data_IF_421333767877
#
_entry.id   IF_421333767877
#
_cell.length_a   1.000
_cell.length_b   1.000
_cell.length_c   1.000
_cell.angle_alpha   90.00
_cell.angle_beta   90.00
_cell.angle_gamma   90.00
#
_symmetry.space_group_name_H-M   'P 1'
#
loop_
_entity.id
_entity.type
_entity.pdbx_description
1 polymer ?
#
# COMPACT_ATOMS: atom_id res chain seq x y z
N UNK A 1 -12.25 -6.38 -8.64
CA UNK A 1 -12.79 -7.02 -7.42
C UNK A 1 -11.82 -6.28 -5.81
N UNK A 2 -12.34 -5.24 -5.19
CA UNK A 2 -11.56 -4.94 -4.36
C UNK A 2 -11.91 -6.13 -3.09
N UNK A 3 -11.05 -6.46 -1.92
CA UNK A 3 -11.11 -7.21 -0.67
C UNK A 3 -10.85 -6.83 0.63
N UNK A 4 -11.30 -6.45 1.54
CA UNK A 4 -10.95 -6.04 2.69
C UNK A 4 -10.81 -6.85 3.97
N UNK A 5 -9.60 -6.95 4.25
CA UNK A 5 -9.55 -7.88 5.52
C UNK A 5 -8.86 -6.88 6.77
N UNK A 6 -9.21 -7.48 8.23
CA UNK A 6 -8.94 -7.02 9.70
C UNK A 6 -7.74 -7.62 10.04
N UNK A 7 -6.88 -7.32 10.82
CA UNK A 7 -6.46 -7.81 11.61
C UNK A 7 -5.50 -6.89 12.87
N UNK A 8 -5.48 -7.25 14.19
CA UNK A 8 -5.02 -6.29 14.85
C UNK A 8 -3.10 -6.58 15.01
N UNK A 9 -2.92 -7.38 14.11
CA UNK A 9 -1.29 -7.03 14.24
C UNK A 9 -0.63 -6.76 12.99
N UNK A 10 0.13 -5.90 12.99
CA UNK A 10 0.50 -5.60 11.57
C UNK A 10 1.17 -6.27 11.09
N UNK A 11 1.86 -7.66 11.61
CA UNK A 11 3.38 -8.18 11.30
C UNK A 11 2.26 -9.48 10.35
N UNK A 12 1.43 -9.74 11.27
CA UNK A 12 0.30 -10.56 10.40
C UNK A 12 -0.29 -9.87 9.25
N UNK A 13 -0.55 -8.76 9.33
CA UNK A 13 -1.51 -8.36 7.64
C UNK A 13 0.12 -8.03 6.71
N UNK A 14 1.16 -7.58 7.23
CA UNK A 14 2.01 -7.83 5.95
C UNK A 14 2.31 -9.19 5.46
N UNK A 15 2.27 -10.20 6.38
CA UNK A 15 2.39 -11.60 6.17
C UNK A 15 0.84 -12.05 5.22
N UNK A 16 0.02 -11.52 5.00
CA UNK A 16 -0.91 -11.17 4.60
C UNK A 16 -0.92 -11.01 3.33
N UNK A 17 -0.58 -10.05 3.35
CA UNK A 17 -0.08 -8.62 1.82
C UNK A 17 0.57 -9.48 0.97
N UNK A 18 1.93 -10.40 1.54
CA UNK A 18 2.75 -11.15 1.01
C UNK A 18 1.78 -12.52 -0.03
N UNK A 19 1.09 -12.99 1.69
CA UNK A 19 0.76 -14.17 0.70
C UNK A 19 -0.08 -14.12 -0.43
N UNK A 20 -1.32 -13.08 -0.32
CA UNK A 20 -2.14 -12.56 -0.99
C UNK A 20 -1.29 -12.71 -2.59
N UNK A 21 0.11 -11.59 -2.56
CA UNK A 21 0.36 -11.58 -3.97
C UNK A 21 1.29 -12.51 -4.28
N UNK A 22 1.68 -13.37 -3.56
CA UNK A 22 2.11 -15.28 -4.12
C UNK A 22 0.89 -16.07 -4.42
N UNK A 23 0.06 -16.26 -3.66
CA UNK A 23 -0.91 -17.27 -4.03
C UNK A 23 -2.09 -17.10 -4.80
N UNK A 24 -2.47 -15.76 -5.16
CA UNK A 24 -3.25 -15.25 -5.73
C UNK A 24 -3.11 -15.46 -7.24
N UNK A 25 -1.95 -16.21 -7.82
CA UNK A 25 -1.80 -16.17 -9.31
C UNK A 25 -1.32 -15.32 -10.25
N UNK A 26 -1.58 -14.10 -9.39
CA UNK A 26 -1.63 -12.63 -10.21
C UNK A 26 -2.59 -11.84 -10.59
N UNK A 27 -3.81 -12.10 -9.95
CA UNK A 27 -5.25 -11.61 -9.35
C UNK A 27 -5.10 -10.74 -8.65
N UNK A 28 -4.20 -10.53 -7.65
CA UNK A 28 -4.19 -9.41 -6.55
C UNK A 28 -2.25 -8.82 -6.94
N UNK A 29 -2.75 -7.70 -7.61
CA UNK A 29 -1.38 -6.71 -8.10
C UNK A 29 -1.00 -6.28 -7.13
N UNK A 30 -1.84 -5.54 -6.22
CA UNK A 30 -1.63 -4.16 -5.69
C UNK A 30 -2.37 -4.37 -4.10
N UNK A 31 -1.34 -4.76 -2.70
CA UNK A 31 -2.35 -4.42 -1.61
C UNK A 31 -1.95 -3.47 -0.82
N UNK A 32 -2.77 -2.82 -0.14
CA UNK A 32 -2.66 -1.67 0.58
C UNK A 32 -3.32 -2.36 1.96
N UNK A 33 -1.95 -1.81 3.08
CA UNK A 33 -2.34 -2.00 4.55
C UNK A 33 -2.61 -0.77 5.07
N UNK A 34 -3.74 -0.39 5.53
CA UNK A 34 -3.91 1.09 6.68
C UNK A 34 -4.22 0.34 8.10
N UNK A 35 -3.20 1.01 8.73
CA UNK A 35 -2.72 0.97 10.52
C UNK A 35 -3.68 2.39 10.56
N UNK A 36 -4.62 2.24 12.10
CA UNK A 36 -5.01 3.90 12.47
C UNK A 36 -4.41 3.40 14.19
N UNK A 37 -3.99 4.44 14.54
CA UNK A 37 -3.25 4.38 15.40
C UNK A 37 -4.07 5.73 16.49
N UNK A 38 -4.77 5.54 17.76
CA UNK A 38 -5.65 6.89 18.40
C UNK A 38 -4.95 7.75 19.02
N UNK A 39 -3.82 6.61 19.76
CA UNK A 39 -2.82 7.70 20.65
C UNK A 39 -1.33 7.62 20.42
N UNK A 40 -0.93 8.82 19.81
CA UNK A 40 -1.82 10.24 19.37
C UNK A 40 -2.25 9.67 18.07
N UNK A 41 -3.23 10.33 17.44
CA UNK A 41 -3.81 9.88 16.25
C UNK A 41 -2.82 10.11 15.58
N UNK A 42 -2.85 8.63 14.32
CA UNK A 42 -1.98 8.46 13.16
C UNK A 42 -2.40 7.84 12.23
N UNK A 43 -2.26 7.58 10.98
CA UNK A 43 -2.70 6.60 9.85
C UNK A 43 -1.24 6.45 9.39
N UNK A 44 -0.79 5.13 9.32
CA UNK A 44 0.57 4.74 8.66
C UNK A 44 -0.59 3.45 7.19
N UNK A 45 0.51 4.24 6.12
CA UNK A 45 -0.06 3.58 5.00
C UNK A 45 1.10 2.78 4.47
N UNK A 46 0.59 0.96 3.63
CA UNK A 46 1.88 0.84 2.94
C UNK A 46 1.58 0.02 1.52
N UNK A 47 2.17 0.17 0.83
CA UNK A 47 1.57 -0.01 -0.31
C UNK A 47 2.88 -1.17 -1.28
N UNK A 48 1.60 -2.19 -1.03
CA UNK A 48 2.38 -3.78 -1.73
C UNK A 48 2.26 -4.39 -2.59
N UNK A 49 3.44 -4.54 -3.34
CA UNK A 49 3.16 -5.36 -5.08
C UNK A 49 4.54 -5.95 -5.31
N UNK A 50 4.55 -6.89 -6.27
CA UNK A 50 5.69 -7.85 -6.91
C UNK A 50 6.16 -6.70 -7.18
N UNK A 51 7.81 -7.20 -6.88
CA UNK A 51 8.98 -6.08 -7.52
C UNK A 51 9.78 -7.36 -7.88
N UNK A 52 10.63 -6.90 -8.79
CA UNK A 52 12.15 -7.95 -9.58
C UNK A 52 12.96 -8.70 -7.83
N UNK A 53 13.11 -9.60 -8.17
CA UNK A 53 14.44 -9.82 -7.24
C UNK A 53 15.73 -9.56 -7.42
N UNK A 54 16.55 -8.48 -6.56
CA UNK A 54 17.82 -8.11 -6.96
C UNK A 54 19.15 -8.67 -6.59
N UNK A 55 18.91 -10.06 -6.78
CA UNK A 55 20.05 -10.84 -6.14
C UNK A 55 20.77 -11.44 -7.61
N UNK A 56 21.77 -11.90 -7.41
CA UNK A 56 22.05 -12.85 -8.55
C UNK A 56 21.36 -14.23 -8.81
N UNK A 57 21.02 -14.64 -9.71
CA UNK A 57 20.25 -15.63 -9.77
C UNK A 57 20.87 -16.55 -9.81
N UNK A 58 20.86 -17.41 -8.17
CA UNK A 58 21.24 -18.61 -7.55
C UNK A 58 20.23 -19.07 -7.75
N UNK A 59 20.11 -20.75 -8.41
CA UNK A 59 19.00 -21.11 -9.50
C UNK A 59 17.69 -21.90 -8.20
N UNK A 60 17.67 -20.82 -6.95
CA UNK A 60 16.45 -20.81 -6.11
C UNK A 60 15.91 -19.47 -5.54
N UNK A 61 16.23 -18.29 -6.43
CA UNK A 61 15.40 -17.52 -5.98
C UNK A 61 14.24 -16.62 -6.71
N UNK A 62 12.78 -16.81 -6.56
CA UNK A 62 11.76 -15.97 -7.62
C UNK A 62 12.25 -15.07 -8.28
N UNK A 63 11.88 -14.89 -9.58
CA UNK A 63 11.80 -13.75 -10.26
C UNK A 63 11.42 -12.69 -9.46
N UNK A 64 10.46 -12.29 -9.04
CA UNK A 64 9.69 -11.75 -8.08
C UNK A 64 9.17 -11.79 -6.60
N UNK A 65 9.11 -11.03 -5.93
CA UNK A 65 9.04 -11.28 -4.46
C UNK A 65 7.92 -10.12 -4.04
N UNK A 66 6.81 -10.34 -3.07
CA UNK A 66 6.19 -9.32 -2.60
C UNK A 66 7.45 -8.46 -2.05
N UNK A 67 7.16 -6.86 -1.78
CA UNK A 67 7.70 -5.85 -1.06
C UNK A 67 6.76 -4.49 -0.96
N UNK A 68 6.91 -4.05 0.31
CA UNK A 68 6.68 -2.80 0.21
C UNK A 68 7.19 -1.17 -0.57
N UNK A 69 6.29 -1.69 -1.59
CA UNK A 69 7.13 -0.38 -2.69
C UNK A 69 6.73 1.24 -2.30
N UNK A 70 5.71 1.39 -1.29
CA UNK A 70 5.66 2.97 -0.93
C UNK A 70 4.93 2.79 0.71
N UNK A 71 5.22 3.86 1.47
CA UNK A 71 5.09 3.83 2.99
C UNK A 71 4.64 5.42 3.43
N UNK A 72 3.55 5.64 4.03
CA UNK A 72 3.51 6.74 4.33
C UNK A 72 2.77 6.82 5.63
N UNK A 73 3.41 7.68 6.29
CA UNK A 73 3.27 8.03 7.78
C UNK A 73 2.68 9.55 7.70
N UNK A 74 1.40 9.56 8.53
CA UNK A 74 0.70 10.63 8.46
C UNK A 74 0.39 10.91 10.10
N UNK A 75 0.81 12.04 10.35
CA UNK A 75 0.64 12.48 12.24
C UNK A 75 -0.76 13.28 12.53
N UNK A 76 -0.78 13.64 13.40
CA UNK A 76 -1.98 14.73 14.27
C UNK A 76 -1.34 16.20 13.40
N UNK A 77 -0.11 16.13 13.73
CA UNK A 77 0.67 17.80 12.73
C UNK A 77 0.34 18.11 11.68
N UNK A 78 -0.77 17.03 10.51
CA UNK A 78 -0.72 17.01 9.64
C UNK A 78 0.52 16.77 8.67
N UNK A 79 1.57 16.30 9.25
CA UNK A 79 3.03 16.00 8.51
C UNK A 79 2.70 14.53 7.25
N UNK A 80 3.05 14.05 7.02
CA UNK A 80 2.96 13.16 5.59
C UNK A 80 4.73 13.00 5.50
N UNK A 81 5.18 11.77 6.06
CA UNK A 81 6.30 11.51 6.74
C UNK A 81 6.59 10.37 4.84
N UNK A 82 7.04 10.06 3.61
CA UNK A 82 7.17 9.52 3.10
C UNK A 82 8.74 9.55 2.08
N UNK A 83 9.54 8.75 1.65
CA UNK A 83 10.25 8.44 0.45
C UNK A 83 9.87 8.66 -0.90
N UNK A 84 8.16 8.64 -0.94
CA UNK A 84 7.46 8.56 -2.13
C UNK A 84 7.03 10.35 -2.30
N UNK A 85 6.99 11.04 -3.13
CA UNK A 85 6.08 12.18 -2.90
C UNK A 85 4.94 12.41 -3.13
N UNK A 86 4.36 10.88 -3.75
CA UNK A 86 2.73 10.91 -3.67
C UNK A 86 2.57 9.39 -3.77
N UNK A 87 1.03 9.31 -3.30
CA UNK A 87 1.01 7.54 -2.90
C UNK A 87 0.51 7.11 -4.89
N UNK A 88 0.74 6.59 -5.47
CA UNK A 88 0.43 5.73 -6.52
C UNK A 88 -0.62 4.66 -6.51
N UNK A 89 -1.38 4.67 -7.06
CA UNK A 89 -1.83 3.32 -7.42
C UNK A 89 -1.80 3.05 -9.00
N UNK A 90 -1.22 1.85 -9.60
CA UNK A 90 -1.23 1.77 -11.07
C UNK A 90 -2.49 1.59 -11.16
N UNK A 91 -2.96 2.07 -12.77
CA UNK A 91 -4.35 1.87 -13.18
C UNK A 91 -4.30 0.17 -13.11
N UNK A 92 -3.37 -0.20 -14.01
CA UNK A 92 -3.23 -2.24 -14.14
C UNK A 92 -3.65 -2.26 -12.75
N UNK A 93 -3.68 -2.02 -11.92
CA UNK A 93 -4.05 -3.01 -10.42
C UNK A 93 -5.72 -2.38 -10.08
N UNK A 94 -6.04 -1.68 -10.69
CA UNK A 94 -7.33 -1.31 -9.95
C UNK A 94 -8.14 -1.94 -11.37
N UNK A 95 -7.69 -2.04 -12.40
CA UNK A 95 -8.88 -2.22 -13.91
C UNK A 95 -8.19 -4.03 -14.34
N UNK A 96 -8.66 -4.69 -14.84
CA UNK A 96 -8.60 -5.43 -15.68
C UNK A 96 -8.35 -5.57 -17.15
N UNK A 97 -9.05 -4.21 -17.53
CA UNK A 97 -9.33 -3.87 -18.93
C UNK A 97 -7.64 -2.98 -19.02
N UNK A 98 -6.61 -3.66 -19.88
CA UNK A 98 -5.32 -3.06 -20.18
C UNK A 98 -5.88 -2.15 -21.35
N UNK A 99 -5.44 -0.43 -20.47
CA UNK A 99 -5.02 0.72 -21.46
C UNK A 99 -3.86 1.62 -21.11
N UNK A 100 -3.44 1.54 -22.39
CA UNK A 100 -1.99 2.34 -22.23
C UNK A 100 -2.08 3.89 -21.71
N UNK A 101 -3.09 4.31 -22.37
CA UNK A 101 -3.37 5.75 -21.84
C UNK A 101 -3.90 5.98 -20.38
N UNK A 102 -4.57 4.90 -20.24
CA UNK A 102 -5.05 5.53 -18.89
C UNK A 102 -4.04 5.85 -16.93
N UNK A 103 -4.31 6.89 -16.97
CA UNK A 103 -3.17 7.90 -15.56
C UNK A 103 -3.44 6.45 -14.12
N UNK A 104 -2.81 6.50 -13.86
CA UNK A 104 -2.52 6.21 -12.17
C UNK A 104 -3.68 7.08 -11.52
N UNK A 105 -3.95 5.81 -10.00
CA UNK A 105 -4.72 7.03 -9.14
C UNK A 105 -3.44 7.43 -8.59
N UNK A 106 -3.67 9.12 -8.53
CA UNK A 106 -2.13 9.45 -7.62
C UNK A 106 -2.98 10.35 -6.67
N UNK A 107 -2.68 10.32 -5.47
CA UNK A 107 -2.77 11.19 -4.40
C UNK A 107 -1.32 12.27 -3.78
N UNK A 108 -1.43 13.35 -3.52
CA UNK A 108 -0.44 13.95 -2.97
C UNK A 108 -0.18 14.21 -1.53
N UNK A 109 0.72 14.25 -0.92
CA UNK A 109 0.60 14.55 0.48
C UNK A 109 -0.27 15.59 0.94
N UNK A 110 -0.50 16.50 0.13
CA UNK A 110 -1.88 17.72 0.99
C UNK A 110 -3.10 16.88 0.91
N UNK A 111 -3.24 15.85 0.13
CA UNK A 111 -4.56 15.15 -0.48
C UNK A 111 -4.64 14.04 1.19
N UNK A 112 -3.67 13.62 1.01
CA UNK A 112 -3.47 12.73 1.85
C UNK A 112 -3.45 12.98 3.90
N UNK A 113 -2.95 14.39 3.53
CA UNK A 113 -2.83 14.92 4.86
C UNK A 113 -4.45 15.81 5.31
N UNK A 114 -5.06 16.02 4.26
CA UNK A 114 -6.56 16.45 4.43
C UNK A 114 -7.50 14.95 4.67
N UNK A 115 -7.12 14.26 4.04
CA UNK A 115 -7.96 12.91 4.39
C UNK A 115 -7.56 12.48 5.90
N UNK A 116 -6.42 12.51 6.21
CA UNK A 116 -6.40 12.41 7.76
C UNK A 116 -6.75 12.85 8.82
N UNK A 117 -6.97 14.40 8.62
CA UNK A 117 -7.67 15.47 9.50
C UNK A 117 -9.01 15.35 9.41
N UNK A 118 -9.77 14.54 8.22
CA UNK A 118 -11.06 14.36 7.79
C UNK A 118 -11.82 13.21 9.04
N UNK A 119 -10.63 11.99 9.00
CA UNK A 119 -10.31 10.75 9.71
C UNK A 119 -10.29 11.31 11.27
N UNK A 120 -9.69 11.87 11.38
CA UNK A 120 -9.01 12.24 13.10
C UNK A 120 -10.60 12.97 13.75
N UNK A 121 -10.95 13.91 12.82
CA UNK A 121 -11.94 14.40 13.65
C UNK A 121 -13.61 13.66 13.83
N UNK A 122 -13.82 12.67 12.85
CA UNK A 122 -14.28 11.44 13.09
C UNK A 122 -14.57 10.62 13.92
N UNK A 123 -13.17 10.76 14.50
CA UNK A 123 -12.85 9.46 15.83
C UNK A 123 -12.81 10.72 17.15
N UNK A 124 -12.85 11.48 16.87
CA UNK A 124 -12.68 12.67 18.34
C UNK A 124 -14.69 12.40 19.29
#
# INVERSE_FOLDING_TARGET
MIEVGYSEALDFIRLDAGWWLIDSAGKIRFVMIVQLMTDPFAIHIECWAMVASDGPQKIQVPTQIPACVQLFDIDTERTVASASPELRIPYCCIFDEPDENAPDAVFTNAELSSFALKMFKQLQ
#
